data_IF_071184533613
#
_entry.id   IF_071184533613
#
_cell.length_a   1.000
_cell.length_b   1.000
_cell.length_c   1.000
_cell.angle_alpha   90.00
_cell.angle_beta   90.00
_cell.angle_gamma   90.00
#
_symmetry.space_group_name_H-M   'P 1'
#
loop_
_entity.id
_entity.type
_entity.pdbx_description
1 polymer ?
#
# COMPACT_ATOMS: atom_id res chain seq x y z
N UNK A 1 -2.28 -18.68 22.68
CA UNK A 1 -0.98 -18.97 23.09
C UNK A 1 -0.96 -17.62 23.97
N UNK A 2 -0.88 -17.98 25.60
CA UNK A 2 -1.38 -16.77 26.58
C UNK A 2 0.05 -16.55 27.16
N UNK A 3 0.85 -16.26 26.78
CA UNK A 3 2.62 -15.73 27.14
C UNK A 3 2.35 -14.29 28.09
N UNK A 4 2.84 -14.58 29.22
CA UNK A 4 2.63 -13.27 30.39
C UNK A 4 3.41 -12.39 29.59
N UNK A 5 4.87 -12.25 28.96
CA UNK A 5 5.08 -10.94 28.08
C UNK A 5 4.24 -10.70 27.06
N UNK A 6 3.69 -11.45 25.92
CA UNK A 6 2.57 -11.00 25.36
C UNK A 6 1.59 -9.71 25.79
N UNK A 7 0.87 -10.62 26.65
CA UNK A 7 0.30 -9.93 27.90
C UNK A 7 0.37 -8.68 28.41
N UNK A 8 1.55 -8.52 28.77
CA UNK A 8 2.55 -7.24 29.30
C UNK A 8 2.55 -6.22 27.97
N UNK A 9 3.46 -7.09 26.71
CA UNK A 9 3.47 -6.33 25.68
C UNK A 9 2.17 -5.62 25.40
N UNK A 10 1.00 -6.48 25.27
CA UNK A 10 -0.06 -5.87 24.64
C UNK A 10 -1.21 -4.86 25.93
N UNK A 11 -0.70 -4.97 26.52
CA UNK A 11 -0.99 -4.00 28.21
C UNK A 11 -0.41 -2.34 27.36
N UNK A 12 1.23 -2.42 27.44
CA UNK A 12 2.04 -1.64 27.56
C UNK A 12 1.27 -0.53 26.47
N UNK A 13 1.11 -1.25 25.18
CA UNK A 13 0.94 -0.86 23.94
C UNK A 13 -0.70 -0.07 23.86
N UNK A 14 -1.36 -0.68 24.27
CA UNK A 14 -2.83 -0.49 24.35
C UNK A 14 -2.69 0.69 26.13
N UNK A 15 -1.83 0.83 26.79
CA UNK A 15 -1.58 2.27 27.86
C UNK A 15 -1.27 3.30 27.13
N UNK A 16 0.18 3.15 26.32
CA UNK A 16 0.59 3.94 25.55
C UNK A 16 -0.66 4.95 24.64
N UNK A 17 -0.83 4.14 23.83
CA UNK A 17 -1.90 4.28 22.74
C UNK A 17 -3.21 5.11 23.11
N UNK A 18 -3.40 5.17 25.14
CA UNK A 18 -4.59 5.45 25.60
C UNK A 18 -4.14 6.89 25.96
N UNK A 19 -3.05 7.00 26.54
CA UNK A 19 -2.16 7.98 26.70
C UNK A 19 -1.92 9.04 25.52
N UNK A 20 -0.98 8.36 24.46
CA UNK A 20 -1.14 9.33 23.15
C UNK A 20 -2.66 9.88 22.70
N UNK A 21 -3.67 9.05 22.87
CA UNK A 21 -5.28 9.67 22.41
C UNK A 21 -5.72 10.40 23.48
N UNK A 22 -5.45 10.49 24.69
CA UNK A 22 -5.38 11.41 25.58
C UNK A 22 -4.62 12.99 25.67
N UNK A 23 -3.48 12.82 24.63
CA UNK A 23 -2.96 13.99 24.91
C UNK A 23 -1.78 13.78 26.55
N UNK A 24 -1.91 13.24 26.81
CA UNK A 24 -1.17 12.79 28.41
C UNK A 24 0.25 12.76 28.02
N UNK A 25 0.76 12.03 26.72
CA UNK A 25 1.79 12.04 26.02
C UNK A 25 2.49 12.81 24.95
N UNK A 26 3.77 13.70 25.20
CA UNK A 26 4.65 13.61 24.23
C UNK A 26 5.62 12.71 23.33
N UNK A 27 4.89 12.05 22.33
CA UNK A 27 6.04 11.64 21.37
C UNK A 27 7.09 12.05 21.06
N UNK A 28 8.22 11.60 21.76
CA UNK A 28 9.76 12.30 21.00
C UNK A 28 9.94 11.19 19.91
N UNK A 29 11.23 10.94 19.11
CA UNK A 29 11.55 10.37 18.57
C UNK A 29 11.98 9.42 18.57
N UNK A 30 12.50 9.12 20.19
CA UNK A 30 13.80 8.42 20.50
C UNK A 30 12.30 7.29 21.11
N UNK A 31 11.26 7.83 22.20
CA UNK A 31 10.34 6.68 22.91
C UNK A 31 9.26 6.09 21.17
N UNK A 32 9.59 6.53 20.00
CA UNK A 32 8.87 6.06 18.96
C UNK A 32 9.56 4.98 18.72
N UNK A 33 10.62 5.07 18.65
CA UNK A 33 11.79 3.70 18.32
C UNK A 33 11.45 2.87 18.91
N UNK A 34 11.77 3.31 20.35
CA UNK A 34 11.91 2.02 21.61
C UNK A 34 10.07 1.43 21.81
N UNK A 35 9.39 2.02 21.95
CA UNK A 35 8.31 1.36 21.51
C UNK A 35 8.30 0.18 19.86
N UNK A 36 8.26 0.80 18.81
CA UNK A 36 8.64 -0.01 17.64
C UNK A 36 9.68 -1.15 18.01
N UNK A 37 11.01 -1.18 18.60
CA UNK A 37 11.90 -2.24 19.02
C UNK A 37 10.89 -3.43 20.16
N UNK A 38 10.54 -2.61 21.15
CA UNK A 38 9.45 -3.67 21.84
C UNK A 38 8.94 -4.33 21.02
N UNK A 39 8.04 -3.72 20.46
CA UNK A 39 6.60 -4.70 19.69
C UNK A 39 7.82 -5.39 18.79
N UNK A 40 8.33 -5.26 18.10
CA UNK A 40 9.38 -5.85 17.44
C UNK A 40 10.03 -7.33 17.90
N UNK A 41 10.83 -7.05 19.32
CA UNK A 41 11.46 -8.22 20.23
C UNK A 41 9.76 -8.95 20.64
N UNK A 42 8.70 -8.47 21.23
CA UNK A 42 7.71 -9.50 21.01
C UNK A 42 7.21 -10.22 20.08
N UNK A 43 7.20 -9.63 19.53
CA UNK A 43 6.89 -10.46 17.71
C UNK A 43 7.77 -11.69 17.49
N UNK A 44 9.15 -11.25 17.73
CA UNK A 44 10.42 -12.14 17.57
C UNK A 44 10.71 -12.75 18.31
N UNK A 45 9.63 -13.11 19.86
CA UNK A 45 10.21 -14.00 20.60
C UNK A 45 9.07 -15.18 20.40
N UNK A 46 8.27 -15.20 19.84
CA UNK A 46 7.79 -16.02 18.87
C UNK A 46 7.63 -16.96 17.90
N UNK A 47 8.86 -16.96 17.65
CA UNK A 47 9.50 -18.16 16.61
C UNK A 47 9.43 -19.23 16.75
N UNK A 48 8.69 -20.14 16.06
CA UNK A 48 8.55 -21.13 15.56
C UNK A 48 8.72 -21.05 14.32
N UNK A 49 9.90 -21.46 14.00
CA UNK A 49 10.28 -20.44 12.65
C UNK A 49 10.31 -21.22 11.23
N UNK A 50 9.32 -21.92 11.13
CA UNK A 50 9.00 -22.46 9.40
C UNK A 50 7.43 -22.30 9.58
N UNK A 51 6.50 -22.33 10.11
CA UNK A 51 5.15 -21.93 10.01
C UNK A 51 4.60 -21.13 9.76
N UNK A 52 5.16 -19.96 10.78
CA UNK A 52 4.63 -18.73 10.88
C UNK A 52 5.37 -17.42 9.93
N UNK A 53 6.79 -17.77 9.42
CA UNK A 53 6.95 -17.12 8.53
C UNK A 53 6.18 -16.37 7.22
N UNK A 54 5.78 -17.84 6.42
CA UNK A 54 4.72 -17.57 5.50
C UNK A 54 3.43 -17.16 6.01
N UNK A 55 3.08 -17.25 7.37
CA UNK A 55 1.79 -16.69 7.67
C UNK A 55 1.98 -15.20 7.91
N UNK A 56 3.45 -14.48 8.34
CA UNK A 56 3.99 -13.19 8.79
C UNK A 56 3.98 -12.40 7.05
N UNK A 57 3.90 -13.33 6.28
CA UNK A 57 4.46 -12.68 4.95
C UNK A 57 3.25 -12.48 4.21
N UNK A 58 1.99 -13.35 4.35
CA UNK A 58 0.96 -12.97 3.50
C UNK A 58 0.02 -11.85 4.42
N UNK A 59 0.13 -12.28 5.46
CA UNK A 59 0.08 -11.04 6.22
C UNK A 59 0.36 -9.44 6.35
N UNK A 60 1.48 -9.60 5.60
CA UNK A 60 2.20 -8.35 5.43
C UNK A 60 1.89 -7.88 3.95
N UNK A 61 1.26 -9.39 3.02
CA UNK A 61 0.79 -8.72 1.45
C UNK A 61 -0.61 -8.14 1.95
N UNK A 62 -1.66 -9.01 2.62
CA UNK A 62 -2.58 -8.56 2.71
C UNK A 62 -3.17 -6.82 3.24
N UNK A 63 -2.47 -6.82 4.04
CA UNK A 63 -2.32 -5.30 4.64
C UNK A 63 -1.88 -4.45 3.29
N UNK A 64 -0.93 -4.69 2.93
CA UNK A 64 -0.25 -3.92 1.84
C UNK A 64 -1.13 -3.67 0.65
N UNK A 65 -1.97 -4.95 0.24
CA UNK A 65 -3.23 -4.60 -0.09
C UNK A 65 -4.22 -3.11 0.54
N UNK A 66 -4.59 -3.77 1.11
CA UNK A 66 -5.49 -2.79 1.95
C UNK A 66 -5.16 -1.34 2.05
N UNK A 67 -3.62 -1.37 2.17
CA UNK A 67 -3.18 0.36 2.01
C UNK A 67 -3.19 0.94 0.79
N UNK A 68 -2.68 0.15 -0.23
CA UNK A 68 -2.74 0.31 -1.55
C UNK A 68 -4.54 0.64 -1.77
N UNK A 69 -5.57 0.31 -1.04
CA UNK A 69 -7.23 0.07 -2.50
C UNK A 69 -7.03 2.03 -0.98
N UNK A 70 -6.74 1.92 0.17
CA UNK A 70 -6.50 3.39 0.56
C UNK A 70 -5.98 4.76 0.01
N UNK A 71 -4.59 4.55 -0.16
CA UNK A 71 -3.90 5.18 -0.64
C UNK A 71 -3.51 5.84 -1.85
N UNK A 72 -3.92 4.63 -2.80
CA UNK A 72 -3.28 4.50 -4.11
C UNK A 72 -3.52 6.01 -4.87
N UNK A 73 -4.92 6.76 -4.65
CA UNK A 73 -4.77 8.38 -5.37
C UNK A 73 -4.02 9.22 -5.14
N UNK A 74 -3.46 9.37 -3.81
CA UNK A 74 -1.80 10.22 -3.06
C UNK A 74 -0.65 9.72 -4.37
N UNK A 75 -0.87 10.87 -5.06
CA UNK A 75 0.57 10.52 -5.93
C UNK A 75 1.60 10.39 -4.92
N UNK A 76 2.02 11.02 -4.25
CA UNK A 76 3.43 11.01 -2.74
C UNK A 76 3.28 9.46 -2.47
N UNK A 77 2.03 8.75 -2.50
CA UNK A 77 2.09 6.89 -1.45
C UNK A 77 2.61 5.93 -2.63
N UNK A 78 3.83 5.15 -1.98
CA UNK A 78 4.89 4.92 -2.54
C UNK A 78 5.03 3.74 -1.33
N UNK A 79 6.19 3.16 -2.30
CA UNK A 79 6.48 1.73 -1.35
C UNK A 79 7.30 1.99 0.28
N UNK A 80 7.97 3.50 0.38
CA UNK A 80 8.43 4.08 1.34
C UNK A 80 7.19 4.11 2.32
N UNK A 81 5.91 4.93 1.52
CA UNK A 81 4.76 4.99 2.56
C UNK A 81 4.35 3.55 3.39
N UNK A 82 4.35 2.92 2.50
CA UNK A 82 3.61 1.44 3.15
C UNK A 82 4.98 1.09 4.02
N UNK A 83 6.41 0.73 4.06
CA UNK A 83 7.18 0.60 4.97
C UNK A 83 7.10 1.03 5.83
N UNK A 84 7.14 2.77 6.05
CA UNK A 84 6.88 3.41 7.02
C UNK A 84 5.90 2.87 8.11
N UNK A 85 4.58 2.87 7.06
CA UNK A 85 3.41 2.44 8.05
C UNK A 85 3.31 0.87 8.91
N UNK A 86 3.89 0.01 8.06
CA UNK A 86 3.78 -1.23 8.78
C UNK A 86 5.04 -1.14 9.53
N UNK A 87 6.05 -0.01 9.94
CA UNK A 87 7.02 -0.06 10.65
C UNK A 87 8.13 -1.54 10.18
N UNK A 88 8.67 -1.29 8.80
CA UNK A 88 9.39 -2.10 8.30
C UNK A 88 10.19 -1.50 6.94
N UNK A 89 11.57 -2.12 7.39
CA UNK A 89 12.24 -1.35 6.25
C UNK A 89 12.30 -2.24 4.65
N UNK A 90 12.15 -0.98 3.57
CA UNK A 90 12.37 -1.69 2.42
C UNK A 90 12.41 -2.69 2.29
N UNK A 91 13.47 -3.53 2.65
CA UNK A 91 14.29 -4.49 2.07
C UNK A 91 13.35 -6.05 2.94
N UNK A 92 12.24 -5.70 4.24
CA UNK A 92 11.45 -6.77 4.81
C UNK A 92 10.17 -6.48 3.81
N UNK A 93 10.39 -5.38 3.79
CA UNK A 93 8.59 -5.41 2.96
C UNK A 93 9.07 -6.09 1.61
N UNK A 94 9.82 -5.94 0.74
CA UNK A 94 10.18 -6.56 -0.73
C UNK A 94 10.67 -8.31 -0.12
N UNK A 95 10.93 -8.83 0.56
CA UNK A 95 11.39 -9.81 1.01
C UNK A 95 10.02 -10.73 1.44
N UNK A 96 8.70 -10.25 1.82
CA UNK A 96 7.52 -10.80 2.23
C UNK A 96 6.65 -10.82 0.94
N UNK A 97 7.38 -10.31 -0.37
CA UNK A 97 6.75 -10.29 -1.51
C UNK A 97 7.66 -10.87 -2.76
N UNK A 98 8.70 -11.63 -1.86
CA UNK A 98 9.55 -12.50 -3.12
C UNK A 98 9.19 -13.87 -3.62
N UNK A 99 7.79 -14.07 -3.21
CA UNK A 99 7.28 -15.42 -3.67
C UNK A 99 6.14 -14.82 -4.21
N UNK A 100 5.73 -13.53 -4.31
CA UNK A 100 4.36 -12.89 -4.64
C UNK A 100 4.74 -12.49 -6.11
N UNK A 101 3.55 -12.73 -6.79
CA UNK A 101 3.64 -12.72 -8.67
C UNK A 101 3.60 -10.94 -8.68
N UNK A 102 3.52 -10.22 -7.99
CA UNK A 102 3.58 -9.08 -8.00
C UNK A 102 4.91 -8.36 -6.84
N UNK A 103 5.91 -7.33 -7.52
CA UNK A 103 6.05 -6.48 -6.05
C UNK A 103 4.92 -5.26 -5.78
N UNK A 104 5.41 -4.85 -4.11
CA UNK A 104 4.61 -3.76 -3.46
C UNK A 104 4.65 -2.54 -4.87
N UNK A 105 5.41 -2.26 -5.70
CA UNK A 105 5.38 -1.08 -6.65
C UNK A 105 4.58 -1.13 -7.80
N UNK A 106 4.75 -2.58 -7.89
CA UNK A 106 3.71 -3.25 -9.15
C UNK A 106 1.94 -3.21 -8.82
N UNK A 107 2.14 -3.74 -7.92
CA UNK A 107 0.44 -3.62 -7.22
C UNK A 107 -0.06 -2.07 -6.82
N UNK A 108 1.24 -0.69 -6.89
CA UNK A 108 0.39 0.36 -6.98
C UNK A 108 0.29 1.01 -7.83
N UNK A 109 1.39 0.53 -8.78
CA UNK A 109 0.95 0.59 -10.60
C UNK A 109 -0.23 0.61 -11.04
N UNK A 110 -0.51 -0.94 -10.82
CA UNK A 110 -1.63 -1.63 -11.17
C UNK A 110 -2.68 -1.03 -10.83
N UNK A 111 -3.01 -0.76 -9.82
CA UNK A 111 -4.10 -0.03 -9.08
C UNK A 111 -4.19 1.06 -9.72
N UNK A 112 -3.21 2.10 -9.39
CA UNK A 112 -3.64 3.45 -9.96
C UNK A 112 -4.13 3.11 -11.71
N UNK A 113 -3.14 2.45 -12.41
CA UNK A 113 -3.93 2.27 -14.13
C UNK A 113 -5.19 1.38 -14.34
N UNK A 114 -6.12 0.71 -13.18
CA UNK A 114 -7.29 0.44 -13.23
C UNK A 114 -7.61 1.29 -13.32
N UNK A 115 -7.49 2.50 -12.19
CA UNK A 115 -8.49 3.53 -11.48
C UNK A 115 -8.56 4.18 -12.82
N UNK A 116 -7.41 4.78 -14.06
CA UNK A 116 -7.75 5.44 -15.01
C UNK A 116 -8.13 4.90 -15.85
N UNK A 117 -8.16 3.47 -16.31
CA UNK A 117 -8.90 2.76 -16.84
C UNK A 117 -10.48 3.07 -17.06
N UNK A 118 -10.78 2.92 -15.38
CA UNK A 118 -12.74 3.06 -15.57
C UNK A 118 -13.13 4.83 -15.83
N UNK A 119 -12.09 5.52 -15.29
CA UNK A 119 -12.31 7.38 -15.35
C UNK A 119 -12.27 7.37 -17.05
N UNK A 120 -11.42 6.86 -17.80
CA UNK A 120 -11.18 6.94 -19.24
C UNK A 120 -12.91 6.46 -19.92
N UNK A 121 -13.44 5.33 -19.35
CA UNK A 121 -14.55 4.63 -20.25
C UNK A 121 -15.64 5.39 -19.73
N UNK A 122 -15.79 5.37 -18.13
CA UNK A 122 -16.95 6.22 -17.64
C UNK A 122 -17.16 7.38 -17.97
N UNK A 123 -16.33 8.62 -17.95
CA UNK A 123 -16.38 9.74 -18.03
C UNK A 123 -15.61 10.41 -19.44
N UNK A 124 -16.29 10.43 -20.01
CA UNK A 124 -15.68 11.09 -21.70
C UNK A 124 -14.88 12.84 -21.69
N UNK A 125 -15.20 13.42 -19.98
CA UNK A 125 -15.55 15.00 -20.32
C UNK A 125 -14.19 15.18 -19.75
N UNK A 126 -13.41 14.13 -18.63
CA UNK A 126 -12.35 14.49 -17.87
C UNK A 126 -11.42 14.51 -18.66
N UNK A 127 -10.67 16.10 -18.85
CA UNK A 127 -9.06 15.69 -19.33
C UNK A 127 -8.36 14.97 -18.72
N UNK A 128 -7.15 14.50 -19.66
CA UNK A 128 -5.92 13.51 -19.10
C UNK A 128 -4.93 14.15 -17.65
N UNK A 129 -4.98 15.70 -17.65
CA UNK A 129 -4.68 15.70 -16.43
C UNK A 129 -5.42 15.45 -14.94
N UNK A 130 -7.01 15.62 -15.47
CA UNK A 130 -7.94 15.37 -14.50
C UNK A 130 -7.94 13.75 -14.12
N UNK A 131 -8.19 13.17 -14.92
CA UNK A 131 -8.04 11.23 -15.37
C UNK A 131 -6.22 10.88 -14.36
N UNK A 132 -4.90 11.82 -14.50
CA UNK A 132 -4.07 11.42 -13.94
C UNK A 132 -4.03 11.79 -12.36
N UNK A 133 -4.45 12.99 -11.85
CA UNK A 133 -4.71 13.49 -10.53
C UNK A 133 -5.71 12.30 -9.77
N UNK A 134 -7.00 12.41 -10.36
CA UNK A 134 -8.21 11.13 -9.69
C UNK A 134 -7.15 9.73 -9.80
N UNK A 135 -6.49 9.39 -10.13
CA UNK A 135 -5.63 7.98 -10.05
C UNK A 135 -4.63 7.90 -9.54
N UNK A 136 -3.81 8.75 -9.13
CA UNK A 136 -2.78 8.77 -8.12
C UNK A 136 -1.16 9.10 -8.96
N UNK A 137 -1.55 9.94 -9.84
CA UNK A 137 -0.11 9.86 -11.24
C UNK A 137 0.02 11.45 -10.40
N UNK A 138 1.48 11.46 -10.78
CA UNK A 138 1.72 13.20 -10.73
C UNK A 138 1.63 13.93 -12.10
N UNK A 139 1.88 13.51 -12.17
CA UNK A 139 1.08 13.80 -14.34
C UNK A 139 0.40 13.38 -15.14
N UNK A 140 -0.48 13.48 -16.54
CA UNK A 140 -0.94 13.03 -17.27
C UNK A 140 0.71 12.54 -18.08
N UNK A 141 1.74 12.80 -18.29
CA UNK A 141 2.78 12.34 -18.78
C UNK A 141 3.27 11.22 -18.25
N UNK A 142 3.07 10.87 -16.72
CA UNK A 142 3.28 9.66 -15.99
C UNK A 142 2.33 8.60 -16.66
N UNK A 143 1.16 9.25 -16.29
CA UNK A 143 0.35 8.06 -16.98
C UNK A 143 0.10 8.22 -18.12
N UNK A 144 0.63 8.69 -19.40
CA UNK A 144 0.85 7.95 -20.64
C UNK A 144 1.08 7.25 -20.85
N UNK A 145 2.62 7.32 -20.06
CA UNK A 145 3.65 6.44 -20.36
C UNK A 145 3.27 5.27 -20.06
N UNK A 146 2.71 5.09 -18.66
CA UNK A 146 3.02 4.01 -17.89
C UNK A 146 2.12 3.36 -18.28
N UNK A 147 0.48 3.89 -18.74
CA UNK A 147 -0.72 3.38 -19.33
C UNK A 147 -0.28 2.54 -20.87
N UNK A 148 0.37 3.44 -21.52
CA UNK A 148 0.91 2.70 -22.90
C UNK A 148 2.13 1.46 -22.73
N UNK A 149 2.71 1.47 -21.91
CA UNK A 149 3.81 0.10 -21.16
C UNK A 149 2.30 -0.84 -20.84
N UNK A 150 1.63 -0.71 -20.15
CA UNK A 150 0.80 -1.49 -19.78
C UNK A 150 -0.41 -1.99 -20.73
N UNK A 151 -0.92 -1.64 -21.26
CA UNK A 151 -2.00 -1.74 -22.51
C UNK A 151 -1.90 -1.65 -23.91
N UNK A 152 -0.18 -0.86 -24.15
CA UNK A 152 0.15 -0.96 -25.35
C UNK A 152 -0.85 0.06 -26.60
N UNK A 153 -1.33 1.36 -25.70
CA UNK A 153 -1.60 2.07 -26.74
C UNK A 153 -2.09 3.05 -25.10
N UNK A 154 -2.16 4.75 -26.06
CA UNK A 154 -2.58 5.75 -25.06
C UNK A 154 -3.86 5.76 -24.57
N UNK A 155 -3.74 6.53 -23.30
CA UNK A 155 -4.79 6.70 -23.02
C UNK A 155 -6.07 7.79 -23.71
N UNK A 156 -5.55 8.42 -24.83
CA UNK A 156 -6.52 9.46 -25.55
C UNK A 156 -6.70 8.28 -26.46
N UNK A 157 -5.54 7.15 -27.14
CA UNK A 157 -6.42 6.02 -28.09
C UNK A 157 -7.85 5.01 -27.31
N UNK A 158 -6.88 4.60 -26.12
CA UNK A 158 -8.25 3.76 -25.48
C UNK A 158 -9.36 4.01 -25.21
N UNK A 159 -9.35 5.91 -25.06
CA UNK A 159 -10.89 6.73 -24.60
C UNK A 159 -11.66 6.58 -25.59
N UNK A 160 -11.00 6.83 -27.11
CA UNK A 160 -11.67 7.10 -28.94
C UNK A 160 -12.14 5.20 -28.89
N UNK A 161 -11.85 4.59 -28.88
CA UNK A 161 -12.09 3.19 -28.75
C UNK A 161 -13.08 2.64 -27.76
N UNK A 162 -12.75 2.52 -26.88
CA UNK A 162 -14.12 3.16 -25.73
C UNK A 162 -15.53 3.55 -25.71
N UNK A 163 -15.30 4.82 -26.39
CA UNK A 163 -16.63 5.30 -26.95
C UNK A 163 -17.26 5.06 -28.89
N UNK A 164 -16.30 4.11 -29.32
CA UNK A 164 -16.43 3.29 -30.09
C UNK A 164 -17.17 2.31 -30.24
N UNK A 165 -17.27 1.99 -28.82
CA UNK A 165 -17.96 0.72 -28.44
C UNK A 165 -16.74 -0.74 -28.70
N UNK A 166 -15.78 -0.53 -29.07
CA UNK A 166 -14.87 -1.54 -29.46
C UNK A 166 -13.85 -1.89 -28.22
N UNK A 167 -13.93 -1.42 -27.50
CA UNK A 167 -13.42 -2.01 -25.78
C UNK A 167 -14.29 -2.03 -24.62
N UNK A 168 -14.84 -2.91 -24.19
CA UNK A 168 -15.25 -3.16 -22.80
C UNK A 168 -14.55 -2.83 -21.74
N UNK A 169 -15.13 -2.76 -20.48
CA UNK A 169 -14.44 -2.41 -19.60
C UNK A 169 -14.25 -3.88 -18.66
N UNK A 170 -13.72 -4.53 -19.22
CA UNK A 170 -13.18 -6.01 -18.60
C UNK A 170 -12.27 -5.57 -17.52
N UNK A 171 -12.90 -6.33 -16.52
CA UNK A 171 -12.00 -6.18 -14.94
C UNK A 171 -11.40 -7.22 -14.70
#
# INVERSE_FOLDING_TARGET
DDSPLARAAAAYVSSFANDVAARRADIDPDTEVEVAELIRAALSMHRDDNFRAADSELYVQKITGELIEQNFRDPDFDVESIARLLFLSRRHLYRAFSDAEQTPAALIARRRLAAAKLLLTRDSRMSLREVAAASGFASAGTLSKRFRAEFGVTPSEFRKAARAGEVTADV
#
